data_IF_537103958261
#
_entry.id   IF_537103958261
#
_cell.length_a   1.000
_cell.length_b   1.000
_cell.length_c   1.000
_cell.angle_alpha   90.00
_cell.angle_beta   90.00
_cell.angle_gamma   90.00
#
_symmetry.space_group_name_H-M   'P 1'
#
loop_
_entity.id
_entity.type
_entity.pdbx_description
1 polymer ?
#
# COMPACT_ATOMS: atom_id res chain seq x y z
N UNK A 1 3.43 2.69 0.37
CA UNK A 1 2.85 2.53 -0.61
C UNK A 1 2.54 2.28 -2.36
N UNK A 2 3.91 3.28 -2.79
CA UNK A 2 4.29 3.24 -4.47
C UNK A 2 4.37 1.51 -5.17
N UNK A 3 4.52 0.56 -4.17
CA UNK A 3 4.54 -0.74 -4.80
C UNK A 3 2.92 -0.87 -5.29
N UNK A 4 2.23 -0.32 -4.96
CA UNK A 4 0.67 -0.92 -5.60
C UNK A 4 1.10 -0.18 -7.15
N UNK A 5 -0.14 -0.24 -7.68
CA UNK A 5 -0.54 -0.30 -9.20
C UNK A 5 -1.01 1.29 -9.24
N UNK A 6 -1.00 1.60 -10.36
CA UNK A 6 -2.04 2.86 -10.30
C UNK A 6 -3.29 2.94 -10.16
N UNK A 7 -4.19 3.68 -9.68
CA UNK A 7 -5.75 3.53 -9.68
C UNK A 7 -6.13 2.00 -8.39
N UNK A 8 -5.39 0.91 -7.91
CA UNK A 8 -5.40 0.17 -7.52
C UNK A 8 -6.21 0.08 -5.84
N UNK A 9 -7.46 0.04 -5.95
CA UNK A 9 -8.44 -0.12 -4.84
C UNK A 9 -7.37 -1.20 -3.64
N UNK A 10 -7.56 -0.76 -2.82
CA UNK A 10 -6.50 -1.71 -1.55
C UNK A 10 -7.45 -1.58 -0.04
N UNK A 11 -7.37 -2.63 0.36
CA UNK A 11 -8.36 -3.15 1.53
C UNK A 11 -7.51 -2.86 2.81
N UNK A 12 -7.78 -1.70 3.84
CA UNK A 12 -7.67 -1.24 4.61
C UNK A 12 -6.65 -1.92 5.65
N UNK A 13 -7.55 -3.30 5.95
CA UNK A 13 -7.42 -4.42 6.92
C UNK A 13 -6.29 -4.81 6.64
N UNK A 14 -5.77 -5.23 4.84
CA UNK A 14 -4.35 -5.64 4.61
C UNK A 14 -3.33 -4.87 4.75
N UNK A 15 -3.67 -3.09 4.44
CA UNK A 15 -2.63 -2.05 4.36
C UNK A 15 -2.30 -2.02 5.80
N UNK A 16 -3.25 -2.16 7.01
CA UNK A 16 -2.87 -2.33 8.16
C UNK A 16 -2.29 -3.01 8.69
N UNK A 17 -2.30 -4.83 8.42
CA UNK A 17 -1.45 -5.46 8.64
C UNK A 17 0.28 -5.63 7.81
N UNK A 18 -0.26 -5.15 6.90
CA UNK A 18 1.41 -4.87 6.18
C UNK A 18 2.08 -3.65 6.60
N UNK A 19 2.20 -2.61 6.87
CA UNK A 19 2.62 -1.88 7.79
C UNK A 19 2.64 -2.25 9.39
N UNK A 20 2.13 -3.35 10.25
CA UNK A 20 2.35 -3.90 11.38
C UNK A 20 4.06 -4.82 10.71
N UNK A 21 3.42 -5.48 9.70
CA UNK A 21 4.58 -6.33 9.49
C UNK A 21 6.28 -6.11 9.15
N UNK A 22 5.74 -4.85 8.26
CA UNK A 22 7.27 -3.84 8.16
C UNK A 22 7.88 -3.31 9.21
N UNK A 23 7.12 -3.05 10.44
CA UNK A 23 7.24 -2.48 11.08
C UNK A 23 7.70 -0.95 10.89
N UNK A 24 6.59 -0.15 10.33
CA UNK A 24 6.71 1.16 10.04
C UNK A 24 5.97 2.16 11.07
N UNK A 25 5.18 1.18 12.14
CA UNK A 25 4.57 1.67 12.81
C UNK A 25 5.10 2.44 14.31
N UNK A 26 4.94 2.90 14.92
CA UNK A 26 5.98 3.76 16.25
C UNK A 26 4.95 2.99 16.92
N UNK A 27 5.26 1.95 18.48
CA UNK A 27 4.38 2.05 19.50
C UNK A 27 3.90 3.34 20.43
N UNK A 28 2.80 3.43 20.18
CA UNK A 28 2.37 4.23 21.26
C UNK A 28 1.72 3.93 22.61
N UNK A 29 1.54 4.54 23.64
CA UNK A 29 1.66 3.91 25.16
C UNK A 29 0.29 3.89 25.02
N UNK A 30 -0.43 2.60 25.46
CA UNK A 30 -1.69 2.42 25.53
C UNK A 30 -2.81 2.81 24.49
N UNK A 31 -1.94 2.21 23.23
CA UNK A 31 -2.72 1.82 21.90
C UNK A 31 -2.35 0.63 21.20
N UNK A 32 -3.27 -0.28 20.63
CA UNK A 32 -2.75 -1.36 19.63
C UNK A 32 -2.20 -0.49 18.80
N UNK A 33 -1.51 -1.41 17.98
CA UNK A 33 -1.17 -1.65 16.38
C UNK A 33 -1.96 -0.88 15.78
N UNK A 34 -3.41 -1.30 15.51
CA UNK A 34 -4.46 -1.62 14.60
C UNK A 34 -4.90 0.50 14.86
N UNK A 35 -4.95 0.43 16.15
CA UNK A 35 -5.41 1.63 16.53
C UNK A 35 -3.98 2.93 16.02
N UNK A 36 -3.32 2.73 16.48
CA UNK A 36 -1.81 3.54 15.38
C UNK A 36 -1.74 3.88 14.05
N UNK A 37 -2.57 2.38 13.53
CA UNK A 37 -2.27 2.75 11.78
C UNK A 37 -3.48 3.50 11.38
N UNK A 38 -5.11 3.05 12.27
CA UNK A 38 -6.01 3.80 11.81
C UNK A 38 -5.71 5.44 11.98
N UNK A 39 -5.11 5.87 12.89
CA UNK A 39 -4.71 7.31 13.32
C UNK A 39 -3.80 7.62 12.09
N UNK A 40 -2.71 6.64 11.61
CA UNK A 40 -1.98 7.24 10.16
C UNK A 40 -2.98 7.11 9.14
N UNK A 41 -3.67 6.32 8.61
CA UNK A 41 -4.57 6.48 8.00
C UNK A 41 -5.17 7.78 7.65
N UNK A 42 -5.88 8.00 8.88
CA UNK A 42 -6.25 9.55 8.84
C UNK A 42 -5.72 10.42 8.35
N UNK A 43 -4.34 10.72 9.06
CA UNK A 43 -3.43 11.74 8.46
C UNK A 43 -2.55 11.38 6.97
N UNK A 44 -2.88 10.42 6.73
CA UNK A 44 -2.78 10.23 5.34
C UNK A 44 -4.01 10.70 4.13
N UNK A 45 -5.26 10.46 4.54
CA UNK A 45 -6.22 10.87 3.88
C UNK A 45 -6.36 12.70 4.14
N UNK A 46 -6.39 13.23 5.41
CA UNK A 46 -6.35 14.80 6.04
C UNK A 46 -5.25 15.36 4.95
N UNK A 47 -4.13 15.01 4.42
CA UNK A 47 -3.00 15.05 3.77
C UNK A 47 -3.13 14.75 2.07
N UNK A 48 -4.23 15.01 1.72
CA UNK A 48 -4.73 14.11 0.52
C UNK A 48 -3.84 12.99 0.27
N UNK A 49 -3.16 12.12 0.44
CA UNK A 49 -2.72 11.16 0.01
C UNK A 49 -2.60 10.13 -0.35
N UNK A 50 -4.27 9.65 0.34
CA UNK A 50 -5.08 8.65 0.22
C UNK A 50 -6.29 8.87 -0.20
N UNK A 51 -6.93 8.58 -1.06
CA UNK A 51 -8.33 8.70 -1.25
C UNK A 51 -9.08 7.28 -0.77
N UNK A 52 -10.29 8.03 0.22
CA UNK A 52 -11.45 7.24 0.51
C UNK A 52 -12.21 6.23 -0.71
N UNK A 53 -12.06 5.33 -0.96
CA UNK A 53 -12.84 4.40 -2.11
C UNK A 53 -14.16 4.15 -1.47
N UNK A 54 -13.76 3.13 -0.52
CA UNK A 54 -15.31 2.51 0.15
C UNK A 54 -15.43 3.01 2.02
N UNK A 55 -16.41 2.77 2.58
CA UNK A 55 -16.42 2.89 3.83
C UNK A 55 -17.72 1.67 4.25
N UNK A 56 -17.49 1.49 5.08
CA UNK A 56 -18.81 0.85 5.78
C UNK A 56 -20.15 1.01 6.52
N UNK A 57 -20.74 0.44 6.60
CA UNK A 57 -22.45 0.82 7.41
C UNK A 57 -21.87 1.63 8.50
N UNK A 58 -20.90 0.83 9.52
CA UNK A 58 -20.74 2.28 10.39
C UNK A 58 -19.60 2.87 10.15
N UNK A 59 -19.80 3.61 8.86
CA UNK A 59 -18.62 4.71 8.81
C UNK A 59 -16.89 4.95 8.67
N UNK A 60 -16.84 3.25 9.12
CA UNK A 60 -15.07 3.26 8.76
C UNK A 60 -15.13 2.71 7.32
N UNK A 61 -13.62 3.15 7.00
CA UNK A 61 -12.87 2.81 6.04
C UNK A 61 -12.77 1.11 5.80
N UNK A 62 -13.00 0.93 4.68
CA UNK A 62 -12.89 -0.54 4.34
C UNK A 62 -11.57 -0.78 3.18
N UNK A 63 -11.93 0.37 2.53
CA UNK A 63 -10.91 0.45 1.35
C UNK A 63 -10.47 1.99 0.71
N UNK A 64 -9.00 2.51 -0.08
CA UNK A 64 -9.08 3.21 -0.44
C UNK A 64 -8.05 3.09 -1.64
N UNK A 65 -7.13 4.42 -1.96
CA UNK A 65 -6.65 4.63 -3.10
C UNK A 65 -5.13 5.06 -3.08
N UNK A 66 -4.52 5.39 -3.71
CA UNK A 66 -3.31 6.10 -3.65
C UNK A 66 -3.55 7.08 -4.58
N UNK A 67 -3.28 8.21 -4.61
CA UNK A 67 -3.61 9.62 -5.45
C UNK A 67 -2.14 9.30 -6.31
N UNK A 68 -2.38 9.06 -7.57
CA UNK A 68 -1.61 9.18 -8.77
C UNK A 68 -0.47 9.61 -8.65
N UNK A 69 -0.47 11.31 -8.76
CA UNK A 69 0.80 12.40 -8.10
C UNK A 69 1.43 11.85 -7.46
N UNK A 70 0.96 11.36 -6.11
CA UNK A 70 1.52 10.82 -4.69
C UNK A 70 2.30 9.48 -4.81
N UNK A 71 1.72 8.71 -5.69
CA UNK A 71 2.28 7.08 -6.32
C UNK A 71 3.52 7.79 -6.59
N UNK A 72 3.74 8.39 -7.98
CA UNK A 72 4.31 8.83 -8.87
C UNK A 72 5.89 9.47 -8.28
N UNK A 73 5.71 10.45 -6.89
CA UNK A 73 6.49 11.04 -6.26
C UNK A 73 6.79 9.95 -4.92
N UNK A 74 5.85 8.90 -4.44
CA UNK A 74 6.82 7.68 -3.70
C UNK A 74 7.74 6.78 -4.85
N UNK A 75 7.40 6.57 -5.84
CA UNK A 75 8.05 5.91 -6.64
C UNK A 75 9.13 6.39 -7.05
N UNK A 76 9.72 8.18 -7.30
CA UNK A 76 10.96 8.68 -7.50
C UNK A 76 11.83 8.35 -6.35
N UNK A 77 10.63 8.70 -4.90
CA UNK A 77 11.95 8.57 -4.09
C UNK A 77 12.50 7.36 -3.28
N UNK A 78 11.62 6.40 -4.07
CA UNK A 78 12.01 4.92 -3.46
C UNK A 78 13.41 4.34 -4.51
N UNK A 79 13.08 4.96 -5.81
CA UNK A 79 14.50 4.73 -6.41
C UNK A 79 15.37 5.52 -6.26
N UNK A 80 15.25 6.85 -5.89
CA UNK A 80 16.80 7.85 -5.03
C UNK A 80 16.93 7.22 -4.18
N UNK A 81 16.21 6.62 -3.13
CA UNK A 81 16.56 6.14 -1.83
C UNK A 81 17.49 4.97 -1.94
N UNK A 82 17.31 4.12 -3.28
CA UNK A 82 17.29 2.48 -3.62
C UNK A 82 16.23 1.60 -2.62
N UNK A 83 15.09 2.03 -2.23
CA UNK A 83 14.41 1.12 -1.59
C UNK A 83 13.59 0.06 -2.48
N UNK A 84 12.90 0.45 -3.27
CA UNK A 84 12.65 -0.81 -4.59
C UNK A 84 12.43 -0.38 -5.77
N UNK A 85 11.97 -1.44 -6.52
CA UNK A 85 12.28 -0.93 -7.58
C UNK A 85 10.80 -1.98 -8.13
N UNK A 86 10.55 -1.75 -9.18
CA UNK A 86 8.78 -2.36 -9.55
C UNK A 86 9.50 -2.78 -10.95
N UNK A 87 9.11 -4.40 -11.81
CA UNK A 87 9.93 -4.57 -13.15
C UNK A 87 8.46 -5.01 -13.19
N UNK A 88 8.25 -5.33 -14.77
CA UNK A 88 7.28 -5.97 -15.17
C UNK A 88 7.76 -7.38 -15.82
N UNK A 89 7.50 -9.01 -15.67
CA UNK A 89 7.72 -9.85 -16.11
C UNK A 89 7.85 -10.18 -17.45
N UNK A 90 8.14 -9.42 -18.01
CA UNK A 90 8.13 -9.12 -19.77
C UNK A 90 9.72 -7.84 -20.08
N UNK A 91 10.35 -7.12 -18.83
CA UNK A 91 11.05 -6.17 -19.01
C UNK A 91 12.62 -7.16 -19.26
N UNK A 92 13.19 -6.78 -20.10
CA UNK A 92 15.01 -6.82 -19.99
C UNK A 92 15.45 -5.31 -19.18
N UNK A 93 14.75 -5.56 -17.91
CA UNK A 93 15.71 -4.52 -16.79
C UNK A 93 17.02 -5.00 -16.94
N UNK A 94 18.13 -4.31 -17.23
CA UNK A 94 19.46 -4.46 -17.18
C UNK A 94 19.87 -4.79 -15.48
N UNK A 95 20.22 -6.44 -15.35
CA UNK A 95 20.65 -7.16 -14.11
C UNK A 95 21.53 -6.04 -12.96
N UNK A 96 22.26 -4.71 -13.67
CA UNK A 96 22.68 -4.49 -12.72
C UNK A 96 22.11 -3.32 -11.87
N UNK A 97 21.19 -2.82 -12.56
CA UNK A 97 19.92 -1.75 -11.69
C UNK A 97 18.75 -2.34 -10.63
N UNK A 98 18.99 -3.49 -10.63
CA UNK A 98 18.55 -4.93 -9.91
C UNK A 98 18.96 -5.03 -8.35
N UNK A 99 20.38 -5.19 -9.05
CA UNK A 99 21.08 -6.17 -7.93
C UNK A 99 21.47 -5.03 -6.45
N UNK A 100 21.18 -3.45 -6.78
CA UNK A 100 21.81 -2.71 -6.04
C UNK A 100 20.43 -2.08 -5.29
N UNK A 101 19.30 -2.24 -5.51
CA UNK A 101 17.97 -2.60 -4.56
C UNK A 101 17.87 -2.99 -3.43
N UNK A 102 16.71 -2.74 -2.29
CA UNK A 102 16.85 -3.65 -1.34
C UNK A 102 15.37 -4.28 -1.55
N UNK A 103 14.41 -4.16 -2.29
CA UNK A 103 13.54 -4.74 -2.53
C UNK A 103 12.93 -4.89 -4.25
N UNK A 104 12.33 -5.92 -4.75
CA UNK A 104 11.83 -6.29 -6.06
C UNK A 104 10.31 -6.78 -6.37
N UNK A 105 9.67 -5.80 -6.84
CA UNK A 105 8.54 -5.79 -6.76
C UNK A 105 8.10 -6.09 -8.76
N UNK A 106 7.92 -7.35 -8.17
CA UNK A 106 7.68 -8.08 -9.84
C UNK A 106 5.81 -7.54 -9.97
N UNK A 107 5.63 -7.32 -10.89
CA UNK A 107 4.77 -6.87 -11.49
C UNK A 107 3.92 -8.14 -12.49
N UNK A 108 3.39 -9.23 -12.26
CA UNK A 108 2.38 -10.28 -13.11
C UNK A 108 1.43 -9.31 -13.80
N UNK A 109 1.74 -10.05 -15.22
CA UNK A 109 0.88 -9.25 -16.07
C UNK A 109 -1.28 -9.53 -16.01
N UNK A 110 -0.98 -10.68 -15.19
CA UNK A 110 -2.46 -10.36 -14.91
C UNK A 110 -2.76 -9.99 -13.09
N UNK A 111 -2.61 -8.66 -13.37
CA UNK A 111 -3.16 -8.39 -11.91
C UNK A 111 -4.76 -8.60 -11.96
N UNK A 112 -5.16 -9.32 -11.85
CA UNK A 112 -6.97 -9.58 -11.85
C UNK A 112 -7.36 -9.26 -10.25
N UNK A 113 -8.17 -8.02 -10.52
CA UNK A 113 -9.58 -7.47 -9.66
C UNK A 113 -9.64 -8.68 -8.32
N UNK A 114 -9.37 -9.53 -8.68
CA UNK A 114 -9.64 -11.04 -8.07
C UNK A 114 -9.12 -11.67 -6.57
N UNK A 115 -8.15 -11.07 -6.76
CA UNK A 115 -7.13 -11.05 -4.98
C UNK A 115 -7.74 -10.21 -3.80
N UNK A 116 -8.33 -9.38 -4.20
CA UNK A 116 -8.69 -8.03 -3.22
C UNK A 116 -10.07 -8.11 -3.54
N UNK A 117 -10.95 -8.53 -3.81
CA UNK A 117 -12.46 -9.00 -3.34
C UNK A 117 -12.75 -10.04 -2.65
N UNK A 118 -12.32 -10.94 -1.99
CA UNK A 118 -12.99 -11.67 -0.77
C UNK A 118 -12.62 -10.86 0.17
N UNK A 119 -14.13 -10.23 0.59
CA UNK A 119 -15.08 -9.80 1.63
C UNK A 119 -14.61 -10.91 2.99
N UNK A 120 -13.73 -10.39 3.55
CA UNK A 120 -13.84 -11.05 4.70
C UNK A 120 -14.91 -11.23 5.38
N UNK A 121 -16.12 -12.81 5.60
CA UNK A 121 -17.14 -13.16 6.29
C UNK A 121 -17.10 -12.52 7.64
N UNK A 122 -18.25 -11.42 8.06
CA UNK A 122 -18.19 -10.96 9.33
C UNK A 122 -18.52 -12.13 10.36
N UNK A 123 -17.92 -12.23 11.52
CA UNK A 123 -18.47 -13.23 12.40
C UNK A 123 -20.04 -13.02 12.65
N UNK A 124 -20.08 -14.44 12.70
CA UNK A 124 -21.50 -14.58 13.00
C UNK A 124 -21.69 -14.60 14.93
#
# INVERSE_FOLDING_TARGET
MGVFPEDSVICVSWLIQLWIAEGFLKPVNGKSFEAVAEDYLKELIARNIIVVHKRGSSGNIKSCKIHDLLRDLCLREAQKEKFFCVTREHSHSTSQAINTQRRIVVRPSTWNEEYLAHEIPEPT
#
